data_IF_792427722210
#
_entry.id   IF_792427722210
#
_cell.length_a   1.000
_cell.length_b   1.000
_cell.length_c   1.000
_cell.angle_alpha   90.00
_cell.angle_beta   90.00
_cell.angle_gamma   90.00
#
_symmetry.space_group_name_H-M   'P 1'
#
loop_
_entity.id
_entity.type
_entity.pdbx_description
1 polymer ?
#
# COMPACT_ATOMS: atom_id res chain seq x y z
N UNK A 1 4.29 20.90 -12.23
CA UNK A 1 4.34 19.54 -11.25
C UNK A 1 5.26 18.37 -13.00
N UNK A 2 5.72 17.70 -12.43
CA UNK A 2 6.66 17.10 -13.67
C UNK A 2 8.08 17.44 -13.54
N UNK A 3 8.83 16.35 -14.46
CA UNK A 3 10.34 16.45 -14.48
C UNK A 3 10.93 17.46 -15.43
N UNK A 4 12.28 17.75 -15.81
CA UNK A 4 12.78 18.63 -16.80
C UNK A 4 14.29 18.12 -16.85
N UNK A 5 14.66 17.21 -16.05
CA UNK A 5 16.25 16.77 -16.12
C UNK A 5 16.54 15.86 -16.65
N UNK A 6 17.64 14.92 -16.86
CA UNK A 6 18.02 13.80 -17.67
C UNK A 6 17.91 12.68 -16.33
N UNK A 7 17.35 13.14 -15.43
CA UNK A 7 17.36 11.88 -14.06
C UNK A 7 15.88 11.69 -13.86
N UNK A 8 14.80 12.51 -14.23
CA UNK A 8 13.60 12.30 -14.31
C UNK A 8 12.61 10.93 -15.51
N UNK A 9 12.23 10.29 -15.28
CA UNK A 9 11.13 9.16 -16.34
C UNK A 9 10.62 9.49 -17.27
N UNK A 10 10.49 9.06 -18.22
CA UNK A 10 9.82 9.22 -19.22
C UNK A 10 8.16 9.74 -18.83
N UNK A 11 7.68 9.48 -18.28
CA UNK A 11 6.65 9.62 -17.24
C UNK A 11 6.64 10.95 -16.01
N UNK A 12 7.14 11.34 -15.68
CA UNK A 12 7.95 12.57 -15.21
C UNK A 12 7.13 13.24 -15.91
N UNK A 13 8.00 13.17 -17.32
CA UNK A 13 7.82 14.72 -18.29
C UNK A 13 5.96 14.72 -18.85
N UNK A 14 5.85 16.05 -19.34
CA UNK A 14 6.70 17.11 -19.23
C UNK A 14 6.49 18.20 -17.76
N UNK A 15 7.36 18.91 -17.28
CA UNK A 15 7.28 19.81 -16.31
C UNK A 15 5.74 20.97 -16.80
N UNK A 16 5.18 20.94 -16.22
CA UNK A 16 3.95 21.92 -16.32
C UNK A 16 3.24 22.85 -15.27
N UNK A 17 2.93 23.98 -15.48
CA UNK A 17 2.30 24.84 -14.99
C UNK A 17 0.55 24.40 -14.45
N UNK A 18 0.63 24.16 -12.83
CA UNK A 18 -1.12 23.46 -12.32
C UNK A 18 -1.38 24.93 -11.77
N UNK A 19 -2.45 25.39 -11.29
CA UNK A 19 -3.49 26.15 -10.21
C UNK A 19 -3.96 25.08 -9.25
N UNK A 20 -3.74 24.61 -7.80
CA UNK A 20 -3.99 24.55 -7.05
C UNK A 20 -4.91 24.83 -5.82
N UNK A 21 -6.07 24.59 -5.39
CA UNK A 21 -6.76 25.54 -4.54
C UNK A 21 -6.39 24.84 -3.49
N UNK A 22 -6.76 25.77 -1.85
CA UNK A 22 -6.67 25.31 -0.75
C UNK A 22 -6.70 23.90 -0.53
N UNK A 23 -6.44 23.23 0.08
CA UNK A 23 -6.13 21.76 0.66
C UNK A 23 -5.89 21.29 1.79
N UNK A 24 -6.90 20.31 2.31
CA UNK A 24 -5.73 19.64 3.63
C UNK A 24 -5.33 18.70 3.17
N UNK A 25 -3.56 18.69 3.83
CA UNK A 25 -2.44 17.38 3.91
C UNK A 25 -2.55 16.69 5.14
N UNK A 26 -2.27 15.69 5.59
CA UNK A 26 -1.72 15.36 6.67
C UNK A 26 0.08 15.49 7.06
N UNK A 27 0.15 16.01 8.21
CA UNK A 27 1.80 16.16 8.34
C UNK A 27 2.25 14.86 8.64
N UNK A 28 1.92 14.14 8.51
CA UNK A 28 2.65 13.02 8.83
C UNK A 28 1.97 11.36 8.06
N UNK A 29 2.94 10.58 7.58
CA UNK A 29 2.07 9.04 7.34
C UNK A 29 1.20 8.65 8.55
N UNK A 30 0.20 7.58 7.83
CA UNK A 30 -0.68 7.31 8.65
C UNK A 30 -0.14 6.13 9.74
N UNK A 31 0.32 6.50 11.46
CA UNK A 31 0.80 5.77 11.67
C UNK A 31 0.16 4.08 11.94
N UNK A 32 1.07 3.27 12.83
CA UNK A 32 0.73 2.56 13.10
C UNK A 32 -0.77 2.25 14.40
N UNK A 33 -0.74 2.89 15.06
CA UNK A 33 -1.68 3.71 16.09
C UNK A 33 -2.72 3.88 15.13
N UNK A 34 -2.61 5.07 14.40
CA UNK A 34 -3.25 5.47 13.58
C UNK A 34 -4.47 4.36 12.85
N UNK A 35 -3.53 3.41 12.26
CA UNK A 35 -4.21 2.15 11.61
C UNK A 35 -4.79 1.04 12.59
N UNK A 36 -4.11 1.49 13.81
CA UNK A 36 -5.15 0.34 14.72
C UNK A 36 -6.23 0.79 14.91
N UNK A 37 -6.42 1.92 15.13
CA UNK A 37 -8.19 2.31 15.56
C UNK A 37 -8.72 2.40 14.74
N UNK A 38 -8.40 2.49 13.63
CA UNK A 38 -9.12 1.90 12.18
C UNK A 38 -9.81 0.74 12.27
N UNK A 39 -8.68 -0.28 12.39
CA UNK A 39 -9.31 -1.69 12.37
C UNK A 39 -10.27 -1.81 13.37
N UNK A 40 -9.51 -2.19 14.79
CA UNK A 40 -10.61 -1.95 15.75
C UNK A 40 -12.10 -1.13 15.47
N UNK A 41 -12.02 -0.15 15.11
CA UNK A 41 -13.31 0.65 14.60
C UNK A 41 -14.06 -0.11 13.88
N UNK A 42 -13.59 -1.15 12.62
CA UNK A 42 -14.41 -1.27 11.30
C UNK A 42 -14.17 -3.10 11.40
N UNK A 43 -13.61 -3.59 12.21
CA UNK A 43 -13.04 -5.08 11.85
C UNK A 43 -12.43 -5.02 10.82
N UNK A 44 -11.66 -4.17 9.86
CA UNK A 44 -10.92 -4.51 8.72
C UNK A 44 -10.13 -5.28 8.51
N UNK A 45 -10.16 -6.37 7.44
CA UNK A 45 -8.59 -7.47 7.29
C UNK A 45 -8.30 -6.86 5.99
N UNK A 46 -6.74 -6.38 6.24
CA UNK A 46 -6.06 -6.13 5.38
C UNK A 46 -6.00 -6.94 3.88
N UNK A 47 -5.60 -6.65 2.87
CA UNK A 47 -5.27 -7.63 1.60
C UNK A 47 -4.09 -8.88 1.72
N UNK A 48 -3.33 -7.86 2.72
CA UNK A 48 -2.17 -9.19 2.90
C UNK A 48 -2.51 -9.88 3.90
N UNK A 49 -3.77 -10.24 4.61
CA UNK A 49 -4.20 -10.98 5.55
C UNK A 49 -5.37 -11.61 5.12
N UNK A 50 -5.29 -11.73 3.78
CA UNK A 50 -6.75 -12.60 3.18
C UNK A 50 -5.73 -13.72 2.13
N UNK A 51 -6.52 -14.51 1.93
CA UNK A 51 -6.16 -15.69 0.94
C UNK A 51 -6.23 -14.93 -0.30
N UNK A 52 -4.94 -15.49 -1.13
CA UNK A 52 -4.55 -14.86 -2.52
C UNK A 52 -5.49 -15.91 -3.46
N UNK A 53 -6.65 -14.66 -4.10
CA UNK A 53 -7.60 -15.89 -5.21
C UNK A 53 -7.18 -15.93 -6.75
N UNK A 54 -7.10 -17.52 -6.13
CA UNK A 54 -6.16 -17.98 -7.96
C UNK A 54 -6.68 -17.58 -9.20
N UNK A 55 -8.29 -17.23 -9.06
CA UNK A 55 -9.17 -17.53 -10.40
C UNK A 55 -9.03 -15.52 -10.37
N UNK A 56 -9.19 -14.86 -9.35
CA UNK A 56 -8.41 -13.63 -9.62
C UNK A 56 -7.19 -12.85 -10.06
N UNK A 57 -6.13 -13.96 -10.20
CA UNK A 57 -4.61 -13.59 -10.15
C UNK A 57 -4.47 -14.14 -11.78
N UNK A 58 -5.54 -15.20 -11.94
CA UNK A 58 -5.22 -16.22 -12.97
C UNK A 58 -5.94 -15.13 -14.20
N UNK A 59 -6.54 -14.44 -14.15
CA UNK A 59 -7.04 -13.33 -14.92
C UNK A 59 -6.35 -12.20 -15.73
N UNK A 60 -4.65 -11.79 -14.83
CA UNK A 60 -3.82 -10.94 -15.26
C UNK A 60 -2.65 -11.74 -15.27
N UNK A 61 -2.62 -12.88 -15.55
CA UNK A 61 -1.73 -13.87 -16.09
C UNK A 61 -1.67 -14.18 -17.64
N UNK A 62 -0.61 -14.50 -18.00
CA UNK A 62 -0.06 -15.29 -19.13
C UNK A 62 -1.70 -16.51 -19.59
N UNK A 63 -2.21 -16.66 -20.72
CA UNK A 63 -3.03 -17.70 -20.91
C UNK A 63 -2.18 -19.52 -20.84
N UNK A 64 -2.51 -20.48 -20.34
CA UNK A 64 -1.66 -21.67 -19.93
C UNK A 64 -1.11 -21.34 -18.64
N UNK A 65 -0.52 -20.46 -17.48
CA UNK A 65 0.07 -20.16 -16.40
C UNK A 65 -0.94 -21.40 -15.47
N UNK A 66 0.30 -22.07 -15.19
CA UNK A 66 -0.29 -23.43 -14.18
C UNK A 66 -0.40 -22.78 -12.92
N UNK A 67 -1.30 -23.60 -12.41
CA UNK A 67 -1.91 -22.68 -10.76
C UNK A 67 -0.44 -23.29 -9.86
N UNK A 68 -0.02 -22.37 -9.32
CA UNK A 68 0.86 -22.82 -8.05
C UNK A 68 0.32 -23.31 -7.02
N UNK A 69 1.46 -24.17 -6.31
CA UNK A 69 0.98 -24.85 -4.90
C UNK A 69 0.56 -23.70 -4.11
N UNK A 70 -0.45 -24.13 -3.14
CA UNK A 70 -1.70 -23.38 -2.48
C UNK A 70 -0.89 -23.10 -0.64
N UNK A 71 0.42 -23.61 -0.65
CA UNK A 71 0.99 -22.58 0.18
C UNK A 71 1.99 -21.28 -0.25
N UNK A 72 1.81 -21.35 -1.64
CA UNK A 72 2.23 -19.59 -2.17
C UNK A 72 0.89 -18.75 -2.72
N UNK A 73 -0.44 -19.61 -1.82
CA UNK A 73 -1.70 -18.69 -2.20
C UNK A 73 -1.95 -18.33 -0.47
N UNK A 74 -1.04 -18.50 0.50
CA UNK A 74 -1.31 -18.20 1.43
C UNK A 74 -1.60 -16.42 1.58
N UNK A 75 -1.67 -16.32 3.13
CA UNK A 75 -1.89 -14.59 3.30
C UNK A 75 -0.55 -14.24 3.31
N UNK A 76 0.16 -13.17 2.60
CA UNK A 76 1.51 -12.43 2.36
C UNK A 76 1.73 -11.23 1.46
N UNK A 77 2.72 -10.96 1.84
CA UNK A 77 2.98 -9.40 1.35
C UNK A 77 4.48 -9.76 0.74
N UNK A 78 5.07 -8.44 0.24
CA UNK A 78 6.35 -8.75 -0.25
C UNK A 78 7.03 -7.66 0.71
N UNK A 79 8.22 -8.67 1.15
CA UNK A 79 8.94 -8.10 2.20
C UNK A 79 10.19 -7.66 1.89
N UNK A 80 11.08 -6.72 1.98
CA UNK A 80 12.13 -6.18 1.65
C UNK A 80 13.31 -6.70 2.63
N UNK A 81 14.12 -7.23 1.40
CA UNK A 81 15.50 -7.76 2.30
C UNK A 81 16.25 -7.34 1.48
N UNK A 82 17.53 -6.34 2.95
CA UNK A 82 19.00 -5.56 1.69
C UNK A 82 19.64 -7.01 1.35
N UNK A 83 20.28 -6.40 -0.06
CA UNK A 83 20.25 -7.08 -1.29
C UNK A 83 22.11 -6.65 -1.81
N UNK A 84 23.00 -7.50 -2.05
CA UNK A 84 24.60 -6.88 -2.53
C UNK A 84 24.14 -7.02 -3.56
N UNK A 85 23.28 -6.17 -5.06
CA UNK A 85 23.54 -6.51 -6.07
C UNK A 85 23.72 -5.40 -7.47
N UNK A 86 24.57 -5.63 -8.10
CA UNK A 86 24.60 -4.40 -9.36
C UNK A 86 23.43 -4.22 -10.31
N UNK A 87 22.97 -5.17 -10.25
CA UNK A 87 21.34 -5.01 -11.39
C UNK A 87 20.42 -4.44 -10.71
N UNK A 88 20.09 -3.17 -10.75
CA UNK A 88 19.18 -2.40 -9.78
C UNK A 88 17.80 -2.82 -10.81
N UNK A 89 17.54 -3.04 -12.16
CA UNK A 89 16.44 -3.67 -12.58
C UNK A 89 15.84 -4.73 -12.54
N UNK A 90 16.89 -5.69 -11.44
CA UNK A 90 15.70 -7.25 -10.94
C UNK A 90 15.50 -6.96 -9.79
N UNK A 91 14.34 -6.36 -9.65
CA UNK A 91 13.66 -6.33 -7.94
C UNK A 91 13.32 -7.55 -7.43
N UNK A 92 13.80 -8.56 -7.95
CA UNK A 92 13.73 -9.79 -7.26
C UNK A 92 14.87 -10.32 -6.15
N UNK A 93 15.43 -9.44 -6.70
CA UNK A 93 17.17 -9.13 -5.61
C UNK A 93 16.70 -8.98 -3.83
N UNK A 94 15.82 -8.13 -4.28
CA UNK A 94 15.73 -7.69 -2.60
C UNK A 94 14.23 -7.16 -2.33
N UNK A 95 12.75 -7.85 -2.85
CA UNK A 95 11.59 -8.22 -3.03
C UNK A 95 11.45 -10.01 -2.77
N UNK A 96 10.62 -10.14 -1.40
CA UNK A 96 10.69 -11.72 -1.35
C UNK A 96 9.30 -11.53 -1.18
N UNK A 97 8.49 -12.75 -1.76
CA UNK A 97 6.90 -13.15 -0.97
C UNK A 97 7.21 -13.16 0.70
N UNK A 98 6.79 -12.46 1.64
CA UNK A 98 7.12 -13.09 3.13
C UNK A 98 5.33 -13.91 3.69
N UNK A 99 5.63 -15.14 4.07
CA UNK A 99 4.19 -15.79 4.22
C UNK A 99 4.07 -14.92 5.55
N UNK A 100 2.58 -14.67 5.30
CA UNK A 100 1.90 -13.67 6.86
C UNK A 100 2.29 -12.88 7.27
N UNK A 101 3.43 -11.80 6.20
CA UNK A 101 3.65 -10.75 6.78
C UNK A 101 2.86 -9.76 5.92
N UNK A 102 2.10 -9.11 7.52
CA UNK A 102 1.22 -7.64 7.30
C UNK A 102 1.60 -7.15 8.24
N UNK A 103 0.47 -5.62 8.24
CA UNK A 103 1.00 -4.37 9.16
C UNK A 103 1.32 -4.31 10.36
N UNK A 104 0.76 -5.51 11.10
CA UNK A 104 0.80 -6.42 12.30
C UNK A 104 2.73 -6.77 12.75
N UNK A 105 2.95 -7.96 11.72
CA UNK A 105 4.22 -8.46 11.21
C UNK A 105 4.96 -8.04 10.42
N UNK A 106 5.60 -6.61 9.70
CA UNK A 106 6.14 -6.42 8.55
C UNK A 106 6.81 -7.40 8.08
N UNK A 107 7.95 -8.08 8.58
CA UNK A 107 8.97 -9.03 8.26
C UNK A 107 8.14 -10.76 8.32
N UNK A 108 6.81 -10.52 8.18
CA UNK A 108 6.71 -12.14 8.52
C UNK A 108 6.50 -12.66 9.86
N UNK A 109 6.03 -13.44 10.62
CA UNK A 109 6.49 -14.48 11.29
C UNK A 109 7.04 -14.04 12.67
N UNK A 110 6.85 -13.82 13.55
CA UNK A 110 8.24 -13.71 14.57
C UNK A 110 8.49 -12.20 14.71
N UNK A 111 7.66 -11.44 13.83
CA UNK A 111 8.04 -9.87 13.84
C UNK A 111 6.69 -9.28 14.32
N UNK A 112 7.25 -7.79 15.19
CA UNK A 112 5.80 -7.02 15.61
C UNK A 112 5.97 -5.83 15.69
N UNK A 113 5.09 -4.94 15.44
CA UNK A 113 5.09 -3.51 15.77
C UNK A 113 5.41 -3.29 17.05
N UNK A 114 5.48 -3.95 18.04
CA UNK A 114 5.77 -3.23 19.84
C UNK A 114 6.73 -2.24 19.90
N UNK A 115 6.59 -1.05 20.39
CA UNK A 115 7.22 -0.14 20.75
C UNK A 115 7.14 1.10 18.97
N UNK A 116 6.63 0.66 18.40
CA UNK A 116 6.27 0.99 16.68
C UNK A 116 5.20 2.20 16.59
N UNK A 117 4.79 2.08 17.65
CA UNK A 117 3.08 2.90 17.28
C UNK A 117 3.04 4.43 16.44
N UNK A 118 4.55 5.37 16.48
CA UNK A 118 4.48 6.13 15.32
C UNK A 118 5.13 5.75 14.49
N UNK A 119 5.15 4.72 13.88
CA UNK A 119 6.17 4.41 12.38
C UNK A 119 4.99 4.47 11.61
N UNK A 120 5.45 4.46 10.26
CA UNK A 120 4.29 4.46 9.08
C UNK A 120 3.57 3.35 9.00
N UNK A 121 2.35 2.77 8.58
CA UNK A 121 2.03 1.43 8.71
C UNK A 121 2.44 0.90 7.44
N UNK A 122 2.68 -0.11 6.85
CA UNK A 122 3.17 -1.37 6.07
C UNK A 122 2.05 -2.42 5.41
N UNK A 123 2.61 -2.89 4.03
CA UNK A 123 1.72 -3.91 3.83
C UNK A 123 0.12 -3.65 3.46
N UNK A 124 -0.13 -2.55 3.66
CA UNK A 124 -1.34 -1.58 3.33
C UNK A 124 -1.55 -1.30 1.71
N UNK A 125 -2.69 -1.77 0.85
CA UNK A 125 -3.05 -1.78 -0.54
C UNK A 125 -4.38 -1.23 -0.81
N UNK A 126 -4.26 -0.37 -1.37
CA UNK A 126 -5.63 0.73 -2.05
C UNK A 126 -6.70 0.34 -2.26
N UNK A 127 -7.47 -0.45 -1.49
CA UNK A 127 -8.78 -0.14 -2.03
C UNK A 127 -9.05 0.66 -0.51
N UNK A 128 -8.52 1.42 -0.23
CA UNK A 128 -9.21 1.77 1.28
C UNK A 128 -8.90 3.25 0.79
N UNK A 129 -10.27 4.61 1.68
CA UNK A 129 -10.10 5.85 1.58
C UNK A 129 -10.59 5.91 3.55
N UNK A 130 -9.51 5.84 4.27
CA UNK A 130 -9.59 6.80 5.06
C UNK A 130 -9.72 8.05 5.37
N UNK A 131 -10.57 8.26 5.89
CA UNK A 131 -11.45 9.71 5.86
C UNK A 131 -11.72 9.91 7.40
N UNK A 132 -10.48 10.57 8.00
CA UNK A 132 -10.27 11.25 8.86
C UNK A 132 -11.20 12.54 9.34
N UNK A 133 -11.98 12.60 10.06
CA UNK A 133 -12.99 13.95 10.03
C UNK A 133 -13.13 14.27 11.47
N UNK A 134 -12.36 14.91 11.96
CA UNK A 134 -12.73 15.71 13.87
C UNK A 134 -12.68 13.90 14.60
N UNK A 135 -11.50 13.33 14.66
CA UNK A 135 -11.72 11.66 15.28
C UNK A 135 -12.63 10.80 15.21
N UNK A 136 -13.63 11.14 13.91
CA UNK A 136 -14.29 9.95 13.56
C UNK A 136 -14.00 9.35 12.56
N UNK A 137 -14.08 7.69 12.13
CA UNK A 137 -13.91 6.71 11.28
C UNK A 137 -15.49 6.81 10.58
N UNK A 138 -15.82 7.14 9.55
CA UNK A 138 -16.98 6.66 8.71
C UNK A 138 -16.52 5.84 6.94
N UNK A 139 -17.05 5.03 6.66
CA UNK A 139 -16.51 4.18 5.79
C UNK A 139 -17.50 4.56 4.41
N UNK A 140 -17.41 4.42 2.89
CA UNK A 140 -18.39 4.25 2.53
C UNK A 140 -17.75 3.77 0.95
N UNK A 141 -18.19 2.36 0.28
CA UNK A 141 -17.25 2.10 -0.69
C UNK A 141 -17.38 2.92 -1.95
N UNK A 142 -16.59 3.73 -2.59
CA UNK A 142 -16.83 3.58 -4.30
C UNK A 142 -15.40 4.26 -4.63
N UNK A 143 -14.66 3.93 -5.70
CA UNK A 143 -13.80 4.52 -7.12
C UNK A 143 -12.70 5.92 -6.78
N UNK A 144 -11.48 5.05 -6.96
CA UNK A 144 -10.40 6.70 -6.93
C UNK A 144 -10.75 7.51 -7.25
N UNK A 145 -11.16 8.51 -6.96
CA UNK A 145 -11.28 9.70 -7.29
C UNK A 145 -10.11 10.63 -6.16
N UNK A 146 -9.41 11.12 -6.53
CA UNK A 146 -9.05 12.45 -5.51
C UNK A 146 -10.14 13.10 -5.46
N UNK A 147 -10.38 13.03 -4.03
CA UNK A 147 -11.46 14.49 -3.55
C UNK A 147 -10.37 15.13 -2.72
N UNK A 148 -10.66 16.08 -3.89
CA UNK A 148 -9.96 17.57 -3.03
C UNK A 148 -11.59 17.73 -2.22
N UNK A 149 -11.60 18.32 -0.98
CA UNK A 149 -12.91 18.95 -0.24
C UNK A 149 -12.90 20.04 -0.76
N UNK A 150 -13.75 20.56 -1.57
CA UNK A 150 -13.64 21.91 -1.69
C UNK A 150 -14.78 22.55 -0.46
N UNK A 151 -14.40 23.42 0.04
CA UNK A 151 -15.45 24.40 1.32
C UNK A 151 -16.43 24.71 0.56
N UNK A 152 -18.00 24.44 0.15
CA UNK A 152 -18.90 25.32 -0.40
C UNK A 152 -18.79 26.16 0.70
N UNK A 153 -19.10 27.38 0.23
CA UNK A 153 -19.46 28.96 1.23
C UNK A 153 -20.80 28.90 0.86
#
# INVERSE_FOLDING_TARGET
MGGDNDEARLGEYPKHKIEISSFWMDETEVTNAQFKEFIDATGYVTTAERLINWDEIKSMLPPGTPKPNDSLLSPSSLVFKESNTNNLNDYSKWWSLGRDANWKQPFGPNSNIEGKDDYPVVHVVGKMRMNIVNGQVKGYPQRLSMSMRQKEV
#
